data_IF_265628181095
#
_entry.id   IF_265628181095
#
_cell.length_a   1.000
_cell.length_b   1.000
_cell.length_c   1.000
_cell.angle_alpha   90.00
_cell.angle_beta   90.00
_cell.angle_gamma   90.00
#
_symmetry.space_group_name_H-M   'P 1'
#
loop_
_entity.id
_entity.type
_entity.pdbx_description
1 polymer ?
#
# COMPACT_ATOMS: atom_id res chain seq x y z
N UNK A 1 -16.49 8.85 -23.83
CA UNK A 1 -16.77 8.67 -25.15
C UNK A 1 -16.79 6.99 -25.61
N UNK A 2 -15.94 6.84 -26.01
CA UNK A 2 -15.45 5.77 -26.86
C UNK A 2 -16.45 4.25 -26.81
N UNK A 3 -16.95 4.44 -25.38
CA UNK A 3 -17.94 2.86 -25.43
C UNK A 3 -19.34 3.50 -25.05
N UNK A 4 -19.75 4.80 -25.01
CA UNK A 4 -21.23 5.77 -24.74
C UNK A 4 -21.63 5.32 -23.56
N UNK A 5 -20.58 4.82 -22.70
CA UNK A 5 -21.16 4.62 -20.91
C UNK A 5 -22.55 5.62 -20.39
N UNK A 6 -22.94 5.18 -19.90
CA UNK A 6 -24.35 5.24 -18.93
C UNK A 6 -24.56 5.06 -17.89
N UNK A 7 -25.31 6.00 -17.39
CA UNK A 7 -26.10 6.00 -15.49
C UNK A 7 -26.56 4.46 -15.35
N UNK A 8 -25.94 3.62 -14.70
CA UNK A 8 -26.50 2.22 -14.99
C UNK A 8 -27.79 2.17 -14.08
N UNK A 9 -28.72 2.91 -13.51
CA UNK A 9 -29.84 3.10 -12.76
C UNK A 9 -31.09 3.82 -13.89
N UNK A 10 -30.79 4.68 -14.31
CA UNK A 10 -31.52 5.97 -14.73
C UNK A 10 -31.27 6.21 -17.05
N UNK A 11 -30.16 5.27 -17.08
CA UNK A 11 -29.66 5.34 -18.55
C UNK A 11 -29.60 6.87 -19.18
N UNK A 12 -28.76 7.56 -18.22
CA UNK A 12 -28.63 9.14 -18.78
C UNK A 12 -27.09 9.20 -18.71
N UNK A 13 -26.70 10.55 -19.20
CA UNK A 13 -25.37 10.54 -20.32
C UNK A 13 -24.79 10.86 -19.07
N UNK A 14 -23.50 10.98 -19.13
CA UNK A 14 -22.56 10.99 -17.81
C UNK A 14 -21.98 11.86 -18.12
N UNK A 15 -21.97 13.09 -16.99
CA UNK A 15 -20.61 14.58 -17.17
C UNK A 15 -19.02 13.56 -17.85
N UNK A 16 -18.38 14.44 -18.28
CA UNK A 16 -17.26 14.57 -18.28
C UNK A 16 -16.59 14.22 -16.72
N UNK A 17 -15.42 13.03 -17.19
CA UNK A 17 -14.77 12.43 -15.30
C UNK A 17 -14.02 14.03 -15.09
N UNK A 18 -14.40 14.34 -13.58
CA UNK A 18 -13.25 14.82 -13.04
C UNK A 18 -12.55 14.89 -11.72
N UNK A 19 -11.48 14.88 -11.36
CA UNK A 19 -10.75 14.77 -10.17
C UNK A 19 -11.22 15.58 -8.75
N UNK A 20 -12.09 14.15 -7.99
CA UNK A 20 -12.30 14.24 -6.78
C UNK A 20 -12.19 14.12 -5.26
N UNK A 21 -11.36 14.66 -5.05
CA UNK A 21 -10.30 14.79 -3.51
C UNK A 21 -11.17 13.70 -2.85
N UNK A 22 -10.05 12.91 -2.24
CA UNK A 22 -10.90 11.86 -1.55
C UNK A 22 -10.61 12.20 -0.09
N UNK A 23 -9.81 13.12 0.30
CA UNK A 23 -9.67 13.46 1.88
C UNK A 23 -10.75 14.08 2.94
N UNK A 24 -11.20 13.97 3.88
CA UNK A 24 -12.49 14.47 4.78
C UNK A 24 -11.82 16.00 5.11
N UNK A 25 -12.14 16.97 4.34
CA UNK A 25 -11.35 18.28 5.05
C UNK A 25 -12.81 18.45 6.24
N UNK A 26 -11.76 19.29 7.16
CA UNK A 26 -11.80 19.84 8.55
C UNK A 26 -11.37 21.39 8.87
N UNK A 27 -12.03 21.74 9.68
CA UNK A 27 -11.06 23.14 10.37
C UNK A 27 -11.09 23.35 11.64
N UNK A 28 -9.22 23.44 11.63
CA UNK A 28 -8.89 23.16 13.13
C UNK A 28 -8.62 24.60 13.77
N UNK A 29 -9.51 24.20 15.18
CA UNK A 29 -9.28 26.03 16.15
C UNK A 29 -10.74 26.66 16.17
N UNK A 30 -11.00 27.37 16.53
CA UNK A 30 -12.62 28.50 16.43
C UNK A 30 -12.63 30.01 15.64
N UNK A 31 -11.70 30.00 14.90
CA UNK A 31 -11.66 30.78 14.34
C UNK A 31 -12.04 30.16 13.03
N UNK A 32 -11.23 28.91 12.35
CA UNK A 32 -11.56 28.06 10.96
C UNK A 32 -10.66 28.61 10.20
N UNK A 33 -9.85 28.92 10.49
CA UNK A 33 -8.69 29.58 9.64
C UNK A 33 -7.66 28.78 9.07
N UNK A 34 -7.34 27.74 9.99
CA UNK A 34 -6.51 26.56 9.56
C UNK A 34 -7.27 25.27 8.71
N UNK A 35 -7.46 24.93 7.77
CA UNK A 35 -7.73 24.07 7.27
C UNK A 35 -6.85 23.32 7.25
N UNK A 36 -7.87 21.91 7.78
CA UNK A 36 -7.31 20.60 8.02
C UNK A 36 -8.19 19.11 7.44
N UNK A 37 -7.25 18.10 7.48
CA UNK A 37 -7.73 16.60 6.78
C UNK A 37 -7.84 15.54 7.79
N UNK A 38 -8.74 14.29 7.68
CA UNK A 38 -9.10 13.29 8.62
C UNK A 38 -7.24 12.73 7.61
N UNK A 39 -6.49 12.12 7.86
CA UNK A 39 -5.03 11.93 7.80
C UNK A 39 -6.07 9.91 6.91
N UNK A 40 -5.51 10.04 5.52
CA UNK A 40 -5.91 9.15 4.71
C UNK A 40 -5.45 8.00 4.71
N UNK A 41 -3.60 7.86 5.32
CA UNK A 41 -3.47 7.17 5.88
C UNK A 41 -2.48 7.30 6.91
N UNK A 42 -1.45 6.04 7.31
CA UNK A 42 -0.30 6.45 8.30
C UNK A 42 0.93 6.47 8.50
N UNK A 43 1.43 6.53 7.85
CA UNK A 43 2.39 6.88 6.92
C UNK A 43 3.27 8.10 7.02
N UNK A 44 2.43 9.31 7.19
CA UNK A 44 3.08 10.38 6.97
C UNK A 44 3.43 10.92 9.04
N UNK A 45 3.10 10.41 9.37
CA UNK A 45 3.42 10.38 10.76
C UNK A 45 4.63 9.97 11.28
N UNK A 46 4.84 8.77 10.94
CA UNK A 46 6.31 8.39 10.92
C UNK A 46 7.44 9.36 9.97
N UNK A 47 6.74 9.47 8.53
CA UNK A 47 8.14 10.89 8.39
C UNK A 47 8.16 11.92 8.48
N UNK A 48 7.18 12.79 9.06
CA UNK A 48 7.66 13.91 9.58
C UNK A 48 8.56 13.72 11.05
N UNK A 49 8.41 12.54 11.54
CA UNK A 49 8.86 11.91 13.13
C UNK A 49 10.23 11.47 12.64
N UNK A 50 10.99 11.34 11.24
CA UNK A 50 11.93 10.70 10.75
C UNK A 50 13.14 10.90 11.73
N UNK A 51 13.27 12.06 11.84
CA UNK A 51 14.80 12.45 12.72
C UNK A 51 14.65 11.60 14.20
N UNK A 52 13.75 11.93 14.95
CA UNK A 52 13.63 11.39 16.07
C UNK A 52 13.94 9.59 15.94
N UNK A 53 13.13 8.85 15.16
CA UNK A 53 13.10 7.79 14.57
C UNK A 53 14.65 7.03 13.91
N UNK A 54 15.26 7.98 13.74
CA UNK A 54 16.40 7.52 12.97
C UNK A 54 17.18 7.73 14.24
N UNK A 55 17.52 8.56 15.32
CA UNK A 55 18.12 8.74 16.19
C UNK A 55 17.69 7.34 17.33
N UNK A 56 16.81 7.32 17.75
CA UNK A 56 16.42 5.93 18.15
C UNK A 56 17.45 5.26 17.41
N UNK A 57 17.65 4.49 16.81
CA UNK A 57 18.25 3.70 15.72
C UNK A 57 19.86 4.57 16.04
N UNK A 58 20.15 5.38 16.81
CA UNK A 58 21.67 5.32 16.70
C UNK A 58 22.18 6.18 15.35
N UNK A 59 21.44 6.73 14.30
CA UNK A 59 22.16 7.24 12.80
C UNK A 59 21.98 6.18 12.10
N UNK A 60 21.78 5.04 12.43
CA UNK A 60 21.91 3.69 11.48
C UNK A 60 20.91 3.25 10.71
N UNK A 61 21.10 3.05 9.43
CA UNK A 61 20.38 1.84 8.34
C UNK A 61 20.90 1.03 8.01
N UNK A 62 19.90 -0.34 8.28
CA UNK A 62 18.27 0.36 7.90
C UNK A 62 17.77 -0.04 8.96
N UNK A 63 16.55 0.36 8.96
CA UNK A 63 15.29 0.71 10.37
C UNK A 63 14.12 0.34 10.33
N UNK A 64 12.91 0.03 10.82
CA UNK A 64 11.86 0.45 10.31
C UNK A 64 10.95 0.44 11.44
N UNK A 65 9.54 1.80 11.01
CA UNK A 65 8.89 1.96 11.84
C UNK A 65 7.94 1.43 11.16
N UNK A 66 6.59 1.60 12.24
CA UNK A 66 5.54 0.92 12.01
C UNK A 66 4.13 1.70 13.22
N UNK A 67 3.32 2.00 12.54
CA UNK A 67 1.71 2.53 12.81
C UNK A 67 0.67 1.55 12.74
N UNK A 68 -0.25 1.40 13.67
CA UNK A 68 -1.47 1.03 13.74
C UNK A 68 -2.58 1.52 14.29
N UNK A 69 -3.56 2.09 13.70
CA UNK A 69 -4.69 3.03 13.65
C UNK A 69 -5.72 3.06 12.53
N UNK A 70 -6.78 4.39 12.55
CA UNK A 70 -7.43 4.52 11.96
C UNK A 70 -7.10 5.54 10.67
N UNK A 71 -7.60 5.52 9.63
CA UNK A 71 -7.62 6.44 8.36
C UNK A 71 -8.75 6.57 7.99
N UNK A 72 -9.14 7.77 6.71
CA UNK A 72 -10.04 7.89 6.45
C UNK A 72 -9.84 8.59 4.92
N UNK A 73 -11.12 7.67 3.81
CA UNK A 73 -10.94 7.82 2.96
C UNK A 73 -12.59 8.52 2.33
N UNK A 74 -12.62 9.72 1.87
CA UNK A 74 -14.45 10.42 1.81
C UNK A 74 -14.39 9.28 0.29
N UNK A 75 -14.54 8.43 0.29
CA UNK A 75 -14.98 7.16 -0.65
C UNK A 75 -16.52 7.27 -1.53
N UNK A 76 -16.63 7.78 -2.84
CA UNK A 76 -17.88 8.47 -3.68
C UNK A 76 -18.86 7.66 -3.84
N UNK A 77 -18.66 6.40 -3.72
CA UNK A 77 -19.66 5.15 -3.90
C UNK A 77 -19.36 3.75 -2.77
N UNK A 78 -19.44 3.80 -1.27
CA UNK A 78 -19.04 2.55 -0.62
C UNK A 78 -20.00 1.54 -1.00
N UNK A 79 -19.80 0.95 -2.15
CA UNK A 79 -20.04 -0.66 -1.88
C UNK A 79 -19.39 -1.63 -2.16
N UNK A 80 -20.19 -2.82 -1.30
CA UNK A 80 -19.24 -4.29 -1.15
C UNK A 80 -18.72 -3.89 0.08
N UNK A 81 -19.78 -3.86 1.33
CA UNK A 81 -19.50 -3.73 2.85
C UNK A 81 -18.24 -3.37 3.45
N UNK A 82 -17.40 -4.10 3.94
CA UNK A 82 -15.99 -3.94 4.76
C UNK A 82 -15.37 -3.95 3.17
N UNK A 83 -15.15 -4.25 2.08
CA UNK A 83 -14.06 -4.08 0.92
C UNK A 83 -13.94 -2.41 0.99
N UNK A 84 -14.86 -1.92 0.73
CA UNK A 84 -14.93 -0.18 0.30
C UNK A 84 -15.70 0.71 2.02
N UNK A 85 -14.83 0.91 2.51
CA UNK A 85 -15.25 1.88 3.65
C UNK A 85 -14.96 2.93 4.08
N UNK A 86 -15.61 4.12 4.68
CA UNK A 86 -15.06 5.24 5.14
C UNK A 86 -13.60 5.39 6.15
N UNK A 87 -13.92 4.77 6.92
CA UNK A 87 -13.21 4.52 8.25
C UNK A 87 -12.80 3.26 8.05
N UNK A 88 -11.02 2.88 8.18
CA UNK A 88 -11.01 1.54 8.61
C UNK A 88 -9.59 1.79 9.14
N UNK A 89 -9.45 0.60 10.24
CA UNK A 89 -7.88 0.42 10.95
C UNK A 89 -7.13 -0.33 9.55
N UNK A 90 -5.76 0.74 9.83
CA UNK A 90 -4.41 0.15 8.64
C UNK A 90 -3.45 -0.06 9.85
N UNK A 91 -2.31 -0.86 9.61
CA UNK A 91 -1.17 -1.43 9.71
C UNK A 91 0.03 -1.14 8.90
N UNK A 92 0.70 -0.47 9.31
CA UNK A 92 1.60 0.07 7.67
C UNK A 92 3.21 0.10 8.86
N UNK A 93 4.07 -0.16 7.78
CA UNK A 93 5.26 -0.25 8.04
C UNK A 93 6.42 0.48 7.55
N UNK A 94 7.01 1.23 7.72
CA UNK A 94 7.51 2.08 7.14
C UNK A 94 9.17 1.27 7.06
N UNK A 95 9.51 0.84 6.29
CA UNK A 95 11.68 0.50 6.27
C UNK A 95 12.41 0.83 5.59
N UNK A 96 13.06 1.76 6.16
CA UNK A 96 14.02 2.84 5.92
C UNK A 96 15.26 1.83 5.44
N UNK A 97 16.16 2.12 4.36
CA UNK A 97 17.10 1.39 4.05
C UNK A 97 18.02 2.43 3.45
N UNK A 98 19.11 1.75 2.96
CA UNK A 98 20.43 2.60 2.55
C UNK A 98 20.14 2.39 1.08
N UNK A 99 19.97 3.20 -0.05
CA UNK A 99 19.51 2.99 -1.07
C UNK A 99 20.72 2.15 -2.32
N UNK A 100 21.72 2.52 -1.54
CA UNK A 100 23.14 1.57 -2.14
C UNK A 100 23.03 0.27 -1.83
N UNK A 101 22.50 -0.01 -0.74
CA UNK A 101 22.08 -1.35 -0.24
C UNK A 101 20.99 -2.00 0.35
N UNK A 102 20.25 -2.60 -0.98
CA UNK A 102 18.75 -2.81 -0.21
C UNK A 102 18.76 -4.25 -0.35
N UNK A 103 19.92 -5.28 0.43
CA UNK A 103 19.77 -6.58 0.66
C UNK A 103 19.30 -6.41 2.05
N UNK A 104 18.61 -8.13 2.54
CA UNK A 104 18.16 -7.82 3.68
C UNK A 104 18.19 -9.58 4.14
N UNK A 105 18.93 -9.37 5.58
CA UNK A 105 19.92 -10.25 6.49
C UNK A 105 18.78 -11.46 6.47
N UNK A 106 17.47 -11.55 6.68
CA UNK A 106 16.93 -12.51 6.50
C UNK A 106 15.54 -12.93 5.22
N UNK A 107 16.34 -12.53 4.07
CA UNK A 107 15.27 -12.85 3.06
C UNK A 107 15.84 -14.50 3.06
N UNK A 108 16.77 -15.39 3.49
CA UNK A 108 16.32 -16.55 3.24
C UNK A 108 15.63 -17.34 3.88
N UNK A 109 14.94 -16.56 4.93
CA UNK A 109 13.99 -17.33 5.85
C UNK A 109 12.52 -17.35 4.89
N UNK A 110 12.57 -16.53 3.80
CA UNK A 110 11.02 -16.97 2.94
C UNK A 110 11.59 -17.20 1.50
N UNK A 111 12.99 -17.49 1.09
CA UNK A 111 13.58 -17.35 -0.34
C UNK A 111 13.04 -18.78 -0.93
N UNK A 112 12.46 -19.97 -0.26
CA UNK A 112 12.05 -21.16 -0.67
C UNK A 112 10.32 -21.42 -1.05
N UNK A 113 9.81 -19.75 -0.21
CA UNK A 113 8.35 -20.09 -0.54
C UNK A 113 7.99 -19.96 -2.28
N UNK A 114 6.70 -20.45 -2.54
CA UNK A 114 6.11 -20.80 -3.90
C UNK A 114 5.15 -19.56 -3.62
N UNK A 115 4.97 -18.47 -4.58
CA UNK A 115 3.86 -17.92 -4.38
C UNK A 115 3.39 -17.07 -5.64
N UNK A 116 2.09 -16.29 -5.68
CA UNK A 116 1.91 -16.22 -7.30
C UNK A 116 1.89 -14.84 -7.58
N UNK A 117 2.60 -14.61 -8.24
CA UNK A 117 3.48 -13.44 -8.75
C UNK A 117 2.46 -12.85 -9.62
N UNK A 118 2.16 -11.30 -10.08
CA UNK A 118 1.20 -10.99 -11.27
C UNK A 118 2.05 -9.70 -11.88
N UNK A 119 3.10 -10.85 -12.79
CA UNK A 119 3.95 -8.48 -13.09
C UNK A 119 3.02 -8.07 -14.07
N UNK A 120 3.87 -6.43 -14.12
CA UNK A 120 3.47 -5.79 -14.97
C UNK A 120 3.45 -6.18 -16.50
N UNK A 121 4.64 -6.94 -16.73
CA UNK A 121 4.87 -7.37 -18.22
C UNK A 121 3.34 -8.58 -18.79
N UNK A 122 3.22 -9.29 -17.49
CA UNK A 122 2.08 -10.61 -17.83
C UNK A 122 0.91 -9.53 -17.52
N UNK A 123 0.64 -8.33 -16.72
CA UNK A 123 -0.33 -7.67 -17.25
C UNK A 123 -0.89 -6.98 -18.36
N UNK A 124 0.22 -6.24 -18.95
CA UNK A 124 0.38 -5.50 -20.49
C UNK A 124 0.02 -6.57 -22.21
N UNK A 125 0.93 -8.09 -21.62
CA UNK A 125 1.12 -8.67 -23.13
C UNK A 125 -0.40 -10.27 -22.39
N UNK A 126 -1.48 -9.59 -21.50
CA UNK A 126 -2.48 -10.57 -21.50
C UNK A 126 -2.76 -11.90 -20.77
N UNK A 127 -1.00 -12.18 -20.03
CA UNK A 127 -0.89 -13.39 -19.65
C UNK A 127 -1.05 -13.50 -18.12
N UNK A 128 -1.12 -14.51 -17.74
CA UNK A 128 -2.08 -14.61 -16.29
C UNK A 128 -0.73 -14.55 -15.17
N UNK A 129 -1.35 -14.59 -14.12
CA UNK A 129 -0.19 -14.83 -12.65
C UNK A 129 0.37 -15.95 -12.99
N UNK A 130 1.79 -16.08 -12.20
CA UNK A 130 2.36 -17.48 -11.81
C UNK A 130 2.51 -17.95 -10.73
N UNK A 131 3.02 -18.94 -10.67
CA UNK A 131 3.68 -19.56 -9.08
C UNK A 131 4.97 -19.45 -9.61
N UNK A 132 5.56 -18.78 -9.03
CA UNK A 132 6.85 -18.84 -9.03
C UNK A 132 8.13 -18.93 -7.43
N UNK A 133 8.84 -19.54 -7.42
CA UNK A 133 9.80 -19.85 -6.17
C UNK A 133 10.13 -18.09 -5.82
N UNK A 134 9.88 -17.61 -4.81
CA UNK A 134 10.32 -16.30 -4.44
C UNK A 134 12.02 -15.68 -4.90
N UNK A 135 12.60 -16.43 -4.18
CA UNK A 135 14.27 -16.39 -4.53
C UNK A 135 14.27 -16.49 -5.93
N UNK A 136 14.09 -17.36 -6.74
CA UNK A 136 13.98 -17.35 -8.09
C UNK A 136 13.76 -15.69 -8.40
N UNK A 137 12.23 -14.82 -7.91
CA UNK A 137 12.56 -14.55 -8.84
C UNK A 137 12.69 -12.86 -8.44
N UNK A 138 13.53 -13.12 -6.84
CA UNK A 138 14.60 -11.77 -6.88
C UNK A 138 15.78 -11.71 -8.04
N UNK A 139 16.01 -13.23 -8.10
CA UNK A 139 17.60 -13.47 -9.04
C UNK A 139 16.99 -13.17 -10.13
N UNK A 140 16.06 -13.50 -10.78
CA UNK A 140 15.44 -12.91 -12.04
C UNK A 140 14.92 -11.52 -12.16
N UNK A 141 15.01 -10.53 -11.23
CA UNK A 141 14.87 -9.27 -11.43
C UNK A 141 12.69 -9.36 -11.61
N UNK A 142 12.54 -10.19 -11.55
CA UNK A 142 10.59 -10.49 -11.42
C UNK A 142 10.18 -9.38 -10.21
N UNK A 143 10.87 -9.81 -8.80
CA UNK A 143 10.89 -9.14 -7.33
C UNK A 143 12.80 -7.40 -7.23
N UNK A 144 12.63 -6.53 -7.36
CA UNK A 144 13.71 -5.92 -7.47
C UNK A 144 14.87 -6.39 -6.67
N UNK A 145 14.28 -6.85 -5.26
CA UNK A 145 15.70 -6.76 -4.68
C UNK A 145 15.38 -7.57 -3.63
N UNK A 146 16.20 -7.77 -2.23
CA UNK A 146 15.43 -8.84 -1.66
C UNK A 146 14.98 -8.06 -0.54
N UNK A 147 15.08 -6.88 -0.03
CA UNK A 147 14.38 -6.17 1.06
C UNK A 147 12.48 -6.40 0.80
N UNK A 148 12.86 -5.94 -0.56
CA UNK A 148 11.17 -6.66 -1.15
C UNK A 148 10.52 -7.52 -1.12
N UNK A 149 11.58 -8.41 -1.36
CA UNK A 149 11.45 -10.10 -1.44
C UNK A 149 10.70 -10.49 -0.31
N UNK A 150 11.34 -10.22 1.04
CA UNK A 150 11.49 -10.11 2.12
C UNK A 150 9.79 -10.04 2.59
N UNK A 151 10.05 -8.79 2.38
CA UNK A 151 8.40 -8.43 2.74
C UNK A 151 7.37 -8.85 2.19
N UNK A 152 7.33 -9.50 0.94
CA UNK A 152 6.27 -10.26 0.23
C UNK A 152 6.33 -11.46 0.74
N UNK A 153 7.70 -12.64 1.02
CA UNK A 153 6.96 -13.59 1.63
C UNK A 153 6.75 -13.37 3.11
N UNK A 154 7.02 -12.40 3.72
CA UNK A 154 6.25 -12.35 5.65
C UNK A 154 4.66 -12.11 5.17
N UNK A 155 4.80 -10.97 4.04
CA UNK A 155 3.06 -10.81 3.83
C UNK A 155 2.41 -12.47 3.57
N UNK A 156 2.55 -12.90 2.51
CA UNK A 156 2.35 -14.37 2.27
C UNK A 156 1.93 -15.21 3.84
N UNK A 157 3.39 -14.89 4.22
CA UNK A 157 3.27 -16.05 5.68
C UNK A 157 1.93 -15.27 6.71
N UNK A 158 2.22 -14.28 6.80
CA UNK A 158 0.96 -13.20 7.73
C UNK A 158 -0.14 -13.83 7.35
N UNK A 159 -0.89 -13.67 5.53
CA UNK A 159 -2.03 -13.84 5.38
C UNK A 159 -2.92 -15.36 5.32
N UNK A 160 -1.73 -16.05 4.83
CA UNK A 160 -1.90 -17.74 5.38
C UNK A 160 -2.40 -17.78 6.83
N UNK A 161 -1.11 -17.13 7.45
CA UNK A 161 -1.56 -17.60 9.25
C UNK A 161 -2.85 -17.33 9.63
N UNK A 162 -3.62 -16.04 8.78
CA UNK A 162 -4.95 -15.19 8.98
C UNK A 162 -5.82 -16.15 8.69
N UNK A 163 -5.99 -16.92 7.90
CA UNK A 163 -6.43 -17.93 7.05
C UNK A 163 -7.18 -18.08 5.54
N UNK A 164 -6.50 -16.61 5.03
CA UNK A 164 -6.31 -16.70 3.58
C UNK A 164 -5.79 -17.99 2.47
N UNK A 165 -6.77 -18.08 1.62
CA UNK A 165 -6.46 -19.11 0.91
C UNK A 165 -5.42 -18.66 -0.07
#
# INVERSE_FOLDING_TARGET
QKYNMKAPLTNNDLSEPVAFNLMFATSIGPTGQIKGFLRPETAQGMFVNFKRLLEFNHGRLPFAAAQIGNSFRNEISPRSGLIRVREFTMAEIEHFVDPADKTHPKFDDVANLEITLYSATNQMNGQPAQLTNLGHAVESKLVDNQTLGYFIGRIYLFLTKCGVN
#
